data_IF_487130677310
#
_entry.id   IF_487130677310
#
_cell.length_a   1.000
_cell.length_b   1.000
_cell.length_c   1.000
_cell.angle_alpha   90.00
_cell.angle_beta   90.00
_cell.angle_gamma   90.00
#
_symmetry.space_group_name_H-M   'P 1'
#
loop_
_entity.id
_entity.type
_entity.pdbx_description
1 polymer ?
#
# COMPACT_ATOMS: atom_id res chain seq x y z
N UNK A 1 51.77 30.08 -37.35
CA UNK A 1 51.25 30.28 -38.65
C UNK A 1 50.53 29.15 -38.98
N UNK A 2 49.59 29.28 -38.85
CA UNK A 2 48.69 27.55 -39.58
C UNK A 2 47.64 28.64 -40.51
N UNK A 3 47.33 27.72 -41.55
CA UNK A 3 46.76 28.06 -42.39
C UNK A 3 45.27 27.45 -41.96
N UNK A 4 44.08 28.12 -42.39
CA UNK A 4 42.76 28.02 -42.35
C UNK A 4 41.93 27.92 -43.72
N UNK A 5 41.98 26.45 -43.93
CA UNK A 5 41.41 26.86 -45.29
C UNK A 5 39.73 27.08 -44.95
N UNK A 6 39.11 27.52 -46.16
CA UNK A 6 37.72 28.09 -45.83
C UNK A 6 37.29 27.00 -46.99
N UNK A 7 36.14 26.33 -46.52
CA UNK A 7 35.13 25.41 -47.35
C UNK A 7 34.03 25.93 -47.52
N UNK A 8 33.47 26.69 -48.69
CA UNK A 8 32.00 27.34 -48.73
C UNK A 8 31.63 26.23 -49.33
N UNK A 9 30.63 25.72 -47.99
CA UNK A 9 29.23 24.67 -48.76
C UNK A 9 28.52 25.15 -48.55
N UNK A 10 27.58 24.81 -50.17
CA UNK A 10 26.28 25.44 -50.90
C UNK A 10 25.38 25.33 -50.45
N UNK A 11 24.35 25.97 -50.16
CA UNK A 11 22.79 25.99 -49.56
C UNK A 11 22.36 24.99 -50.49
N UNK A 12 21.68 23.74 -50.16
CA UNK A 12 20.60 23.13 -50.52
C UNK A 12 19.37 23.80 -50.23
N UNK A 13 18.46 24.40 -50.99
CA UNK A 13 16.88 24.69 -50.28
C UNK A 13 16.59 23.67 -49.25
N UNK A 14 16.65 23.71 -48.22
CA UNK A 14 15.86 23.01 -47.34
C UNK A 14 13.86 22.84 -47.34
N UNK A 15 13.35 22.03 -48.21
CA UNK A 15 12.00 21.69 -48.58
C UNK A 15 11.72 21.83 -46.90
N UNK A 16 10.42 22.98 -46.46
CA UNK A 16 10.41 21.89 -44.88
C UNK A 16 9.31 21.00 -45.09
N UNK A 17 9.77 20.02 -44.03
CA UNK A 17 9.19 18.52 -44.25
C UNK A 17 7.70 19.38 -43.59
N UNK A 18 6.82 18.38 -44.33
CA UNK A 18 5.73 18.49 -44.26
C UNK A 18 5.05 18.53 -42.58
N UNK A 19 4.57 19.33 -42.15
CA UNK A 19 3.75 19.55 -40.96
C UNK A 19 2.58 18.98 -40.61
N UNK A 20 3.07 17.44 -40.87
CA UNK A 20 2.01 16.32 -40.54
C UNK A 20 1.48 16.46 -38.38
N UNK A 21 0.56 17.39 -38.74
CA UNK A 21 0.00 17.74 -37.60
C UNK A 21 -0.75 16.60 -37.24
N UNK A 22 0.09 15.49 -36.68
CA UNK A 22 -0.82 14.71 -35.55
C UNK A 22 -1.87 15.46 -34.31
N UNK A 23 -3.30 15.99 -35.29
CA UNK A 23 -4.01 16.62 -34.50
C UNK A 23 -4.45 15.16 -33.49
N UNK A 24 -4.41 15.44 -32.16
CA UNK A 24 -4.82 14.12 -30.76
C UNK A 24 -5.64 13.57 -31.53
N UNK A 25 -6.04 12.32 -32.07
CA UNK A 25 -6.81 11.50 -32.13
C UNK A 25 -7.27 10.95 -30.63
N UNK A 26 -7.63 11.81 -29.76
CA UNK A 26 -7.79 11.05 -28.54
C UNK A 26 -9.19 12.05 -28.70
N UNK A 27 -10.51 11.33 -28.33
CA UNK A 27 -12.06 11.19 -28.49
C UNK A 27 -11.67 11.69 -27.06
N UNK A 28 -12.78 12.57 -26.53
CA UNK A 28 -13.69 13.56 -25.66
C UNK A 28 -14.86 12.37 -24.81
N UNK A 29 -14.30 11.75 -23.46
CA UNK A 29 -15.20 11.47 -22.87
C UNK A 29 -15.98 12.20 -21.71
N UNK A 30 -17.42 12.21 -21.44
CA UNK A 30 -17.80 12.85 -20.25
C UNK A 30 -18.16 12.20 -19.27
N UNK A 31 -17.76 11.83 -18.30
CA UNK A 31 -17.62 11.27 -17.05
C UNK A 31 -18.53 11.49 -16.26
N UNK A 32 -19.58 11.31 -15.19
CA UNK A 32 -20.26 11.55 -14.31
C UNK A 32 -20.61 10.68 -13.42
N UNK A 33 -20.93 11.15 -12.15
CA UNK A 33 -21.14 10.06 -10.84
C UNK A 33 -22.06 10.64 -9.77
N UNK A 34 -22.97 10.12 -8.74
CA UNK A 34 -23.81 10.58 -8.13
C UNK A 34 -22.83 11.57 -7.03
N UNK A 35 -21.75 11.55 -7.16
CA UNK A 35 -21.08 12.84 -6.19
C UNK A 35 -19.66 12.96 -7.17
N UNK A 36 -18.83 14.10 -6.44
CA UNK A 36 -18.02 13.60 -6.53
C UNK A 36 -16.98 13.27 -6.78
N UNK A 37 -15.77 12.68 -7.66
CA UNK A 37 -14.87 12.11 -7.78
C UNK A 37 -13.91 11.92 -8.39
N UNK A 38 -12.51 11.12 -7.93
CA UNK A 38 -11.39 11.27 -9.35
C UNK A 38 -11.42 10.07 -10.37
N UNK A 39 -11.45 10.41 -11.58
CA UNK A 39 -11.80 9.86 -12.49
C UNK A 39 -10.21 8.58 -12.64
N UNK A 40 -10.44 7.76 -13.17
CA UNK A 40 -9.45 6.87 -13.45
C UNK A 40 -9.46 6.45 -14.80
N UNK A 41 -8.16 6.05 -15.55
CA UNK A 41 -8.23 5.88 -16.95
C UNK A 41 -7.15 4.62 -16.71
N UNK A 42 -7.86 3.38 -16.88
CA UNK A 42 -6.95 2.26 -17.43
C UNK A 42 -6.49 1.49 -16.00
N UNK A 43 -7.00 2.15 -14.77
CA UNK A 43 -6.51 1.82 -13.48
C UNK A 43 -5.39 3.70 -12.97
N UNK A 44 -4.68 4.28 -13.98
CA UNK A 44 -4.21 5.10 -13.74
C UNK A 44 -5.43 6.73 -12.94
N UNK A 45 -4.64 7.38 -12.32
CA UNK A 45 -5.64 8.62 -12.16
C UNK A 45 -5.49 9.37 -12.91
N UNK A 46 -6.45 10.18 -13.73
CA UNK A 46 -6.21 11.06 -14.94
C UNK A 46 -6.22 13.03 -14.29
N UNK A 47 -6.07 13.04 -13.08
CA UNK A 47 -6.34 14.37 -12.30
C UNK A 47 -7.46 15.40 -12.88
N UNK A 48 -8.08 14.12 -13.02
CA UNK A 48 -9.94 15.30 -13.41
C UNK A 48 -10.72 14.50 -12.74
N UNK A 49 -11.61 15.63 -11.93
CA UNK A 49 -13.08 14.78 -10.86
C UNK A 49 -14.04 14.88 -11.91
N UNK A 50 -15.04 13.95 -11.72
CA UNK A 50 -15.84 13.64 -12.03
C UNK A 50 -17.26 14.88 -11.64
N UNK A 51 -18.24 15.63 -11.94
CA UNK A 51 -18.39 15.41 -13.34
C UNK A 51 -17.11 16.15 -13.95
N UNK A 52 -16.69 15.73 -15.40
CA UNK A 52 -15.32 16.22 -16.13
C UNK A 52 -15.62 15.75 -17.15
N UNK A 53 -14.38 16.31 -17.84
CA UNK A 53 -14.01 15.29 -19.56
C UNK A 53 -12.65 14.81 -19.50
N UNK A 54 -12.46 13.48 -19.61
CA UNK A 54 -11.20 13.29 -20.19
C UNK A 54 -10.50 12.69 -21.86
N UNK A 55 -9.48 12.66 -22.36
CA UNK A 55 -9.25 12.56 -23.46
C UNK A 55 -8.58 10.98 -24.11
N UNK A 56 -9.30 10.53 -24.52
CA UNK A 56 -9.16 8.72 -24.47
C UNK A 56 -8.67 8.17 -26.25
N UNK A 57 -7.81 7.62 -26.17
CA UNK A 57 -7.65 7.17 -27.48
C UNK A 57 -8.81 5.88 -27.81
N UNK A 58 -9.26 5.80 -28.99
CA UNK A 58 -10.15 4.63 -29.83
C UNK A 58 -9.66 2.83 -29.54
N UNK A 59 -10.62 2.41 -28.69
CA UNK A 59 -9.83 1.27 -28.46
C UNK A 59 -11.00 0.89 -27.14
N UNK A 60 -10.25 -0.49 -26.20
CA UNK A 60 -11.14 -0.89 -24.99
C UNK A 60 -10.42 -0.30 -23.58
N UNK A 61 -11.13 0.22 -23.13
CA UNK A 61 -10.77 1.29 -21.82
C UNK A 61 -11.58 0.64 -20.87
N UNK A 62 -11.00 1.12 -19.23
CA UNK A 62 -11.53 1.17 -18.01
C UNK A 62 -11.78 2.20 -17.39
N UNK A 63 -12.56 3.03 -17.67
CA UNK A 63 -12.89 3.96 -17.07
C UNK A 63 -13.72 3.85 -15.44
N UNK A 64 -12.61 3.95 -14.33
CA UNK A 64 -13.28 4.28 -13.11
C UNK A 64 -13.34 5.76 -12.41
N UNK A 65 -14.28 5.72 -11.22
CA UNK A 65 -14.57 6.47 -10.51
C UNK A 65 -14.41 6.33 -8.86
N UNK A 66 -13.34 7.17 -8.33
CA UNK A 66 -13.54 7.27 -6.72
C UNK A 66 -14.41 8.24 -6.02
N UNK A 67 -15.59 7.95 -5.96
CA UNK A 67 -15.76 8.66 -5.21
C UNK A 67 -14.94 9.48 -3.31
N UNK A 68 -15.84 10.58 -3.53
CA UNK A 68 -14.81 11.37 -2.44
C UNK A 68 -15.01 11.02 -1.05
N UNK A 69 -16.43 11.09 -0.50
CA UNK A 69 -17.28 11.00 0.22
C UNK A 69 -17.62 9.79 0.91
N UNK A 70 -18.20 9.02 -0.05
CA UNK A 70 -18.26 7.41 0.26
C UNK A 70 -17.51 6.49 0.42
N UNK A 71 -16.24 7.29 -0.43
CA UNK A 71 -15.22 6.14 -0.57
C UNK A 71 -15.49 4.54 -1.89
N UNK A 72 -16.52 5.02 -2.23
CA UNK A 72 -16.25 3.70 -2.77
C UNK A 72 -15.71 4.06 -4.83
N UNK A 73 -15.20 2.73 -4.99
CA UNK A 73 -14.96 2.95 -6.20
C UNK A 73 -15.77 2.20 -7.72
N UNK A 74 -16.79 3.04 -8.49
CA UNK A 74 -17.22 3.29 -9.42
C UNK A 74 -16.20 2.71 -10.91
N UNK A 75 -16.54 1.49 -11.09
CA UNK A 75 -15.97 0.84 -12.44
C UNK A 75 -16.50 0.53 -13.83
N UNK A 76 -16.44 0.74 -15.35
CA UNK A 76 -17.01 0.32 -16.62
C UNK A 76 -15.81 0.06 -17.41
N UNK A 77 -16.44 -0.98 -18.19
CA UNK A 77 -15.26 -1.12 -19.46
C UNK A 77 -16.32 -0.37 -20.68
N UNK A 78 -15.40 0.41 -21.39
CA UNK A 78 -16.14 0.78 -22.78
C UNK A 78 -15.26 0.86 -24.13
N UNK A 79 -15.75 0.80 -24.61
CA UNK A 79 -15.15 0.19 -25.87
C UNK A 79 -15.17 1.76 -27.03
N UNK A 80 -14.37 2.69 -26.66
CA UNK A 80 -14.40 4.34 -27.10
C UNK A 80 -14.02 4.09 -28.83
N UNK A 81 -15.26 4.45 -29.11
CA UNK A 81 -15.04 4.59 -30.91
C UNK A 81 -15.46 5.72 -31.25
N UNK A 82 -16.33 6.83 -30.32
CA UNK A 82 -16.97 8.00 -31.04
C UNK A 82 -16.48 9.05 -29.52
N UNK A 83 -17.31 10.51 -29.70
CA UNK A 83 -17.41 10.80 -28.34
C UNK A 83 -18.85 10.46 -27.49
N UNK A 84 -18.62 10.09 -26.48
CA UNK A 84 -19.58 10.01 -25.67
C UNK A 84 -19.62 10.07 -23.66
N UNK A 85 -20.63 9.94 -23.36
CA UNK A 85 -21.09 10.09 -21.58
C UNK A 85 -21.11 8.81 -21.28
N UNK A 86 -20.30 8.65 -20.27
CA UNK A 86 -20.07 7.30 -18.95
C UNK A 86 -21.02 7.94 -17.97
N UNK A 87 -22.19 7.77 -17.86
CA UNK A 87 -22.97 7.66 -16.91
C UNK A 87 -23.10 7.18 -15.47
N UNK A 88 -22.04 7.02 -14.32
CA UNK A 88 -21.79 6.31 -13.22
C UNK A 88 -22.89 6.33 -12.34
N UNK A 89 -23.38 5.24 -11.70
CA UNK A 89 -24.19 5.27 -10.50
C UNK A 89 -23.95 3.71 -9.79
N UNK A 90 -24.24 3.86 -8.61
CA UNK A 90 -23.76 2.67 -7.32
C UNK A 90 -24.08 1.31 -7.78
N UNK A 91 -24.87 1.09 -8.63
CA UNK A 91 -24.76 -0.27 -9.57
C UNK A 91 -23.50 -0.62 -9.81
N UNK A 92 -22.55 0.32 -10.19
CA UNK A 92 -21.29 0.04 -11.39
C UNK A 92 -20.24 0.19 -10.41
N UNK A 93 -20.25 -0.34 -8.53
CA UNK A 93 -19.52 -0.97 -8.54
C UNK A 93 -19.46 -2.18 -8.41
N UNK A 94 -17.88 -2.21 -8.73
CA UNK A 94 -17.14 -3.41 -8.48
C UNK A 94 -17.65 -4.91 -7.17
N UNK A 95 -17.55 -5.88 -7.16
CA UNK A 95 -16.94 -6.34 -6.25
C UNK A 95 -15.52 -5.98 -5.45
N UNK A 96 -15.58 -6.48 -4.62
CA UNK A 96 -14.35 -6.06 -4.03
C UNK A 96 -13.48 -7.30 -4.02
N UNK A 97 -12.74 -7.35 -4.13
CA UNK A 97 -10.93 -8.24 -4.03
C UNK A 97 -11.29 -8.81 -2.58
N UNK A 98 -11.35 -9.99 -2.28
CA UNK A 98 -11.29 -10.34 -0.47
C UNK A 98 -9.72 -10.94 -0.64
N UNK A 99 -8.94 -10.30 0.51
CA UNK A 99 -7.51 -10.39 0.77
C UNK A 99 -7.82 -10.62 2.53
N UNK A 100 -6.78 -11.78 2.64
CA UNK A 100 -6.75 -12.75 3.77
C UNK A 100 -5.91 -12.29 4.63
N UNK A 101 -6.02 -11.78 6.02
CA UNK A 101 -4.74 -11.79 6.96
C UNK A 101 -5.06 -12.95 7.83
N UNK A 102 -3.45 -13.16 8.78
CA UNK A 102 -4.01 -13.81 10.03
C UNK A 102 -3.44 -12.77 10.90
N UNK A 103 -4.26 -12.37 12.43
CA UNK A 103 -3.83 -11.89 13.17
C UNK A 103 -3.33 -13.02 13.96
N UNK A 104 -2.47 -11.97 14.92
CA UNK A 104 -1.64 -13.08 16.00
C UNK A 104 -1.21 -11.92 17.06
N UNK A 105 -1.95 -12.78 18.39
CA UNK A 105 -1.46 -11.81 19.77
C UNK A 105 -0.53 -13.10 19.94
N UNK A 106 0.74 -12.84 20.73
CA UNK A 106 1.48 -13.07 21.44
C UNK A 106 1.14 -13.23 22.91
N UNK A 107 0.70 -13.95 23.55
CA UNK A 107 0.54 -13.97 25.16
C UNK A 107 1.95 -13.72 25.88
N UNK A 108 3.03 -14.38 25.51
CA UNK A 108 4.29 -14.50 25.96
C UNK A 108 5.44 -13.93 24.98
N UNK A 109 6.39 -12.85 24.98
CA UNK A 109 7.53 -12.91 24.67
C UNK A 109 8.63 -13.16 25.49
N UNK A 110 9.65 -13.75 25.59
CA UNK A 110 10.67 -13.96 25.93
C UNK A 110 12.27 -13.43 25.54
N UNK A 111 12.99 -13.21 26.24
CA UNK A 111 14.21 -12.95 25.59
C UNK A 111 15.32 -12.56 26.39
N UNK A 112 16.54 -12.21 26.51
CA UNK A 112 18.07 -11.71 27.11
C UNK A 112 17.57 -9.99 27.10
N UNK A 113 16.96 -9.25 27.98
CA UNK A 113 16.91 -8.18 28.12
C UNK A 113 18.59 -7.30 28.70
N UNK A 114 18.16 -5.87 28.85
CA UNK A 114 19.40 -5.44 29.77
C UNK A 114 19.53 -5.68 31.00
N UNK A 115 18.87 -6.70 32.02
CA UNK A 115 18.37 -6.69 33.14
C UNK A 115 18.65 -8.53 33.28
N UNK A 116 19.14 -9.06 32.09
CA UNK A 116 18.91 -10.91 31.73
C UNK A 116 17.80 -11.30 31.59
N UNK A 117 17.59 -12.54 31.30
CA UNK A 117 16.51 -13.61 31.24
C UNK A 117 14.99 -12.62 31.80
N UNK A 118 14.01 -12.47 30.50
CA UNK A 118 13.19 -12.00 31.20
C UNK A 118 12.22 -12.11 29.92
N UNK A 119 10.90 -12.01 30.50
CA UNK A 119 9.47 -12.14 29.70
C UNK A 119 8.39 -10.75 29.59
N UNK A 120 8.05 -10.65 28.95
CA UNK A 120 6.61 -9.82 28.83
C UNK A 120 5.33 -10.42 28.52
N UNK A 121 4.03 -9.63 29.23
CA UNK A 121 2.71 -10.56 28.27
C UNK A 121 1.99 -9.99 28.13
N UNK A 122 0.96 -10.21 27.48
CA UNK A 122 -0.74 -9.68 27.37
C UNK A 122 -1.46 -10.62 28.00
N UNK A 123 -2.77 -10.03 28.71
CA UNK A 123 -3.69 -11.23 29.23
C UNK A 123 -4.47 -10.99 28.12
N UNK A 124 -5.47 -11.77 27.81
CA UNK A 124 -6.70 -12.22 26.81
C UNK A 124 -7.38 -10.58 26.41
N UNK A 125 -7.61 -10.07 27.84
CA UNK A 125 -8.19 -8.74 27.41
C UNK A 125 -7.26 -7.81 27.16
N UNK A 126 -6.25 -7.54 26.87
CA UNK A 126 -5.23 -7.03 26.36
C UNK A 126 -5.03 -7.22 24.79
N UNK A 127 -4.51 -8.25 24.61
CA UNK A 127 -4.70 -9.03 23.07
C UNK A 127 -6.60 -9.06 22.36
N UNK A 128 -7.22 -8.87 23.05
CA UNK A 128 -8.56 -8.48 22.62
C UNK A 128 -8.81 -6.92 22.23
N UNK A 129 -8.27 -6.09 22.95
CA UNK A 129 -7.86 -4.28 22.66
C UNK A 129 -6.92 -4.14 21.19
N UNK A 130 -6.03 -5.32 21.53
CA UNK A 130 -4.90 -5.03 20.30
C UNK A 130 -5.81 -5.51 18.95
N UNK A 131 -6.44 -6.52 18.81
CA UNK A 131 -7.04 -7.05 17.89
C UNK A 131 -8.40 -5.69 17.73
N UNK A 132 -9.00 -5.57 18.00
CA UNK A 132 -9.91 -4.24 17.93
C UNK A 132 -9.10 -3.03 17.78
N UNK A 133 -8.00 -2.73 17.79
CA UNK A 133 -7.47 -1.67 17.49
C UNK A 133 -7.01 -1.59 15.73
N UNK A 134 -6.76 -3.35 15.56
CA UNK A 134 -5.85 -3.75 14.54
C UNK A 134 -7.46 -3.69 12.66
N UNK A 135 -8.67 -4.11 13.94
CA UNK A 135 -10.10 -4.30 13.24
C UNK A 135 -10.44 -2.87 12.97
N UNK A 136 -10.08 -1.80 13.34
CA UNK A 136 -10.77 -0.47 13.39
C UNK A 136 -9.36 0.31 12.10
N UNK A 137 -8.27 0.13 12.23
CA UNK A 137 -7.30 0.39 11.42
C UNK A 137 -7.55 0.22 9.98
N UNK A 138 -8.28 -1.66 10.37
CA UNK A 138 -8.72 -2.18 8.50
C UNK A 138 -9.86 -1.38 8.15
N UNK A 139 -10.62 -0.68 8.66
CA UNK A 139 -11.90 -0.25 8.82
C UNK A 139 -11.91 1.35 7.88
N UNK A 140 -10.81 1.65 8.89
CA UNK A 140 -10.66 3.14 8.84
C UNK A 140 -9.65 3.88 8.10
N UNK A 141 -8.95 2.45 7.36
CA UNK A 141 -7.33 3.05 6.72
C UNK A 141 -6.99 2.12 5.57
N UNK A 142 -7.41 1.05 5.47
CA UNK A 142 -6.84 0.07 4.64
C UNK A 142 -8.12 -0.08 3.27
N UNK A 143 -9.27 -0.58 3.64
CA UNK A 143 -10.64 -0.71 2.81
C UNK A 143 -10.88 0.69 2.19
N UNK A 144 -11.02 1.28 3.51
CA UNK A 144 -11.38 2.95 2.87
C UNK A 144 -10.66 3.72 2.04
N UNK A 145 -8.98 3.39 2.37
CA UNK A 145 -8.24 4.04 1.36
C UNK A 145 -7.53 3.43 0.08
N UNK A 146 -8.31 2.22 -0.35
CA UNK A 146 -8.59 1.36 -1.27
C UNK A 146 -9.82 1.56 -1.93
N UNK A 147 -10.78 2.67 -1.59
CA UNK A 147 -12.19 2.40 -1.84
C UNK A 147 -12.78 1.86 -2.23
N UNK A 148 -12.97 0.82 -0.72
CA UNK A 148 -13.30 -0.51 -0.89
C UNK A 148 -13.76 -1.40 -1.75
N UNK A 149 -12.64 -1.09 -2.51
CA UNK A 149 -11.74 -2.39 -4.21
C UNK A 149 -11.08 -3.73 -3.01
N UNK A 150 -11.17 -3.64 -1.92
CA UNK A 150 -9.98 -4.51 -1.02
C UNK A 150 -11.57 -4.89 -0.11
N UNK A 151 -11.51 -6.11 0.45
CA UNK A 151 -12.25 -6.70 1.79
C UNK A 151 -11.04 -7.21 2.41
N UNK A 152 -11.06 -7.45 3.63
CA UNK A 152 -10.51 -8.01 4.53
C UNK A 152 -11.18 -8.82 5.36
N UNK A 153 -10.80 -10.40 5.15
CA UNK A 153 -11.02 -11.78 5.98
C UNK A 153 -10.22 -11.87 6.70
N UNK A 154 -10.47 -11.84 7.94
CA UNK A 154 -9.70 -11.62 9.28
C UNK A 154 -9.85 -12.80 9.78
N UNK A 155 -8.52 -13.83 9.52
CA UNK A 155 -8.48 -14.77 10.97
C UNK A 155 -7.49 -14.61 12.46
N UNK A 156 -8.31 -14.65 13.21
CA UNK A 156 -7.43 -13.99 14.35
C UNK A 156 -6.69 -15.58 15.19
N UNK A 157 -5.72 -15.63 15.77
CA UNK A 157 -5.07 -16.77 16.76
C UNK A 157 -3.88 -16.05 17.14
N UNK A 158 -4.25 -16.65 18.60
CA UNK A 158 -3.48 -16.10 19.97
C UNK A 158 -2.42 -17.24 20.23
N UNK A 159 -1.08 -17.06 20.15
CA UNK A 159 -0.07 -18.09 20.50
C UNK A 159 0.28 -17.84 22.25
N UNK A 160 -0.34 -19.01 22.93
CA UNK A 160 -0.13 -19.09 24.58
C UNK A 160 1.09 -19.49 24.78
N UNK A 161 1.53 -20.11 24.07
CA UNK A 161 3.09 -20.26 24.83
C UNK A 161 4.14 -19.14 24.41
N UNK A 162 5.32 -19.67 25.54
CA UNK A 162 6.29 -18.56 24.72
C UNK A 162 7.59 -18.32 24.09
N UNK A 163 6.77 -17.12 22.86
CA UNK A 163 7.77 -16.63 22.19
C UNK A 163 8.98 -16.14 22.35
N UNK A 164 10.26 -16.88 21.46
CA UNK A 164 11.27 -16.30 22.00
C UNK A 164 12.09 -15.41 21.11
N UNK A 165 11.83 -14.04 21.27
CA UNK A 165 12.53 -12.60 20.18
C UNK A 165 14.28 -12.93 20.26
N UNK A 166 14.22 -12.31 18.75
CA UNK A 166 15.62 -12.60 18.38
C UNK A 166 16.69 -11.19 18.39
N UNK A 167 17.17 -11.08 18.78
CA UNK A 167 18.23 -9.77 19.19
C UNK A 167 19.23 -9.48 17.98
N UNK A 168 19.03 -9.31 17.04
CA UNK A 168 19.41 -8.32 15.24
C UNK A 168 21.07 -7.91 16.70
N UNK A 169 21.60 -7.76 15.27
CA UNK A 169 23.37 -6.83 15.43
C UNK A 169 23.06 -5.44 15.69
N UNK A 170 22.13 -5.12 15.26
CA UNK A 170 21.67 -3.52 15.76
C UNK A 170 20.82 -3.47 17.05
N UNK A 171 21.21 -4.16 17.99
CA UNK A 171 20.41 -4.40 19.08
C UNK A 171 18.87 -4.63 19.30
N UNK A 172 18.47 -4.45 18.19
CA UNK A 172 16.72 -4.59 18.17
C UNK A 172 16.20 -6.47 18.54
N UNK A 173 15.11 -6.09 18.60
CA UNK A 173 14.45 -7.42 19.32
C UNK A 173 13.31 -7.35 18.21
N UNK A 174 13.10 -8.71 18.03
CA UNK A 174 12.67 -9.13 16.89
C UNK A 174 11.13 -10.09 16.86
N UNK A 175 9.92 -10.42 16.39
CA UNK A 175 9.75 -11.38 16.22
C UNK A 175 10.01 -12.33 14.55
N UNK A 176 10.91 -13.60 14.39
CA UNK A 176 11.16 -13.85 12.97
C UNK A 176 9.54 -14.34 12.37
N UNK A 177 9.57 -14.34 11.26
CA UNK A 177 8.46 -15.24 10.50
C UNK A 177 8.64 -16.86 10.78
N UNK A 178 10.04 -17.12 10.40
CA UNK A 178 10.30 -17.94 10.77
C UNK A 178 9.86 -18.82 12.05
N UNK A 179 9.80 -18.17 13.10
CA UNK A 179 9.39 -18.42 14.44
C UNK A 179 7.75 -18.82 14.29
N UNK A 180 7.45 -17.72 13.84
CA UNK A 180 6.22 -18.12 13.64
C UNK A 180 5.61 -19.00 12.90
N UNK A 181 6.36 -19.34 11.69
CA UNK A 181 5.30 -20.31 11.01
C UNK A 181 5.62 -21.35 11.02
N UNK A 182 7.08 -22.09 12.15
CA UNK A 182 7.02 -23.31 13.16
C UNK A 182 5.93 -23.39 14.00
N UNK A 183 5.29 -22.53 14.91
CA UNK A 183 4.44 -22.39 15.62
C UNK A 183 2.90 -22.42 14.97
N UNK A 184 2.89 -21.84 13.82
CA UNK A 184 1.35 -22.30 13.00
C UNK A 184 1.77 -22.72 11.57
N UNK A 185 1.74 -24.00 11.46
CA UNK A 185 2.09 -24.68 10.09
C UNK A 185 0.91 -24.39 9.49
N UNK A 186 0.10 -23.68 9.07
CA UNK A 186 -0.61 -23.41 8.01
C UNK A 186 -0.59 -22.09 7.67
N UNK A 187 0.80 -21.18 7.84
CA UNK A 187 1.47 -20.34 7.42
C UNK A 187 2.06 -20.51 5.97
N UNK A 188 1.42 -21.65 5.01
CA UNK A 188 1.78 -21.89 3.58
C UNK A 188 2.01 -20.85 2.83
N UNK A 189 2.63 -20.82 1.09
CA UNK A 189 2.46 -19.90 0.43
C UNK A 189 0.49 -20.28 0.29
N UNK A 190 0.38 -19.49 -0.37
CA UNK A 190 -1.24 -19.17 -0.50
C UNK A 190 -2.40 -18.83 0.42
N UNK A 191 -1.83 -19.17 1.91
CA UNK A 191 -2.43 -19.66 2.57
C UNK A 191 -3.36 -17.78 2.90
N UNK A 192 -2.64 -16.66 3.59
CA UNK A 192 -2.90 -15.75 3.66
C UNK A 192 -1.75 -14.49 2.60
N UNK A 193 -2.46 -13.37 2.56
CA UNK A 193 -1.88 -12.23 1.98
C UNK A 193 -0.88 -11.25 2.68
N UNK A 194 -1.23 -11.47 4.04
CA UNK A 194 -0.41 -10.69 4.91
C UNK A 194 -0.71 -11.49 6.51
N UNK A 195 0.33 -11.68 7.14
CA UNK A 195 0.52 -12.32 8.33
C UNK A 195 0.68 -10.81 9.49
N UNK A 196 0.25 -10.50 10.30
CA UNK A 196 0.59 -9.50 11.30
C UNK A 196 0.64 -9.99 13.07
N UNK A 197 1.51 -9.63 13.77
CA UNK A 197 1.99 -10.43 14.49
C UNK A 197 2.18 -8.81 15.87
N UNK A 198 1.42 -9.29 17.20
CA UNK A 198 1.21 -8.03 17.95
C UNK A 198 1.65 -8.52 19.22
N UNK A 199 2.81 -7.75 19.63
CA UNK A 199 3.49 -8.22 20.98
C UNK A 199 3.59 -7.09 21.59
N UNK A 200 4.39 -7.60 23.07
CA UNK A 200 4.43 -6.49 24.21
C UNK A 200 5.74 -6.72 24.56
N UNK A 201 6.45 -4.82 24.55
CA UNK A 201 7.48 -4.32 24.23
C UNK A 201 8.28 -4.50 25.84
N UNK A 202 7.34 -3.49 26.86
CA UNK A 202 7.92 -3.71 28.25
C UNK A 202 6.86 -4.09 29.23
N UNK A 203 7.15 -4.51 30.41
CA UNK A 203 6.60 -5.14 31.43
C UNK A 203 7.31 -4.86 32.78
N UNK A 204 6.80 -4.26 33.82
CA UNK A 204 7.68 -4.17 34.71
C UNK A 204 8.96 -3.54 34.74
N UNK A 205 10.29 -4.21 34.83
CA UNK A 205 11.59 -4.08 34.82
C UNK A 205 12.11 -4.65 33.36
N UNK A 206 10.75 -5.81 32.74
CA UNK A 206 11.11 -6.39 31.36
C UNK A 206 11.30 -5.22 30.13
N UNK A 207 12.35 -5.09 29.47
CA UNK A 207 12.19 -4.58 28.29
C UNK A 207 12.83 -4.78 27.37
N UNK A 208 12.55 -5.19 26.31
CA UNK A 208 12.77 -4.98 24.67
C UNK A 208 12.60 -3.84 24.07
N UNK A 209 12.72 -2.99 23.97
CA UNK A 209 13.40 -1.86 23.42
C UNK A 209 13.98 -1.52 22.30
N UNK A 210 13.21 -1.42 20.92
CA UNK A 210 14.30 -1.79 19.56
C UNK A 210 13.81 -0.39 19.01
N UNK A 211 14.74 0.52 18.19
CA UNK A 211 14.64 1.64 17.56
C UNK A 211 13.32 2.04 16.50
N UNK A 212 11.84 0.65 16.60
CA UNK A 212 11.28 0.88 15.81
C UNK A 212 9.61 0.43 16.62
N UNK A 213 8.69 0.92 16.22
CA UNK A 213 7.20 0.67 16.84
C UNK A 213 6.67 -0.33 15.82
N UNK A 214 6.63 -1.01 14.37
CA UNK A 214 6.33 -1.61 13.89
C UNK A 214 7.25 -2.05 12.54
N UNK A 215 7.76 -3.57 12.43
CA UNK A 215 8.74 -3.88 11.52
C UNK A 215 7.85 -4.77 10.35
N UNK A 216 8.34 -4.12 9.18
CA UNK A 216 7.58 -5.13 7.30
C UNK A 216 9.18 -5.01 7.20
N UNK A 217 9.53 -6.38 7.04
CA UNK A 217 10.60 -6.77 6.29
C UNK A 217 10.82 -7.44 4.99
N UNK A 218 9.55 -7.91 4.21
CA UNK A 218 9.37 -9.19 3.98
C UNK A 218 9.26 -8.36 2.17
N UNK A 219 9.89 -9.02 1.40
CA UNK A 219 9.67 -9.31 -0.14
C UNK A 219 8.35 -10.20 -0.02
N UNK A 220 6.84 -9.90 -0.20
CA UNK A 220 6.64 -11.78 0.38
C UNK A 220 6.42 -12.56 -0.76
N UNK A 221 6.80 -12.22 -2.10
CA UNK A 221 7.08 -13.73 -2.85
C UNK A 221 8.35 -14.03 -3.01
N UNK A 222 9.18 -13.52 -2.18
CA UNK A 222 10.12 -13.96 -2.16
C UNK A 222 10.88 -14.52 -0.67
N UNK A 223 10.00 -14.43 0.15
CA UNK A 223 9.97 -15.45 1.28
C UNK A 223 9.47 -16.50 0.74
N UNK A 224 10.07 -18.09 1.49
CA UNK A 224 9.24 -19.17 1.32
C UNK A 224 7.95 -19.21 1.88
N UNK A 225 7.39 -18.54 2.63
CA UNK A 225 6.31 -18.68 3.13
C UNK A 225 5.50 -17.94 1.93
N UNK A 226 5.95 -17.43 1.38
CA UNK A 226 5.08 -16.14 0.40
C UNK A 226 3.88 -15.63 0.54
N UNK A 227 4.10 -14.51 1.71
CA UNK A 227 3.31 -13.63 2.24
C UNK A 227 3.77 -12.55 2.87
N UNK A 228 2.62 -11.52 2.87
CA UNK A 228 3.52 -10.25 3.72
C UNK A 228 3.63 -11.16 5.49
N UNK A 229 4.35 -9.63 5.80
CA UNK A 229 4.41 -10.13 7.40
C UNK A 229 4.93 -8.49 7.94
N UNK A 230 4.00 -8.23 9.05
CA UNK A 230 4.01 -7.37 10.22
C UNK A 230 3.98 -7.72 11.07
N UNK A 231 5.22 -7.27 11.62
CA UNK A 231 5.20 -7.50 13.39
C UNK A 231 5.46 -5.96 14.18
N UNK A 232 4.20 -5.94 14.80
CA UNK A 232 4.16 -4.56 15.85
C UNK A 232 4.70 -4.86 17.21
N UNK A 233 5.33 -3.97 17.96
CA UNK A 233 5.97 -3.70 19.29
C UNK A 233 5.13 -3.24 20.53
N UNK A 234 4.62 -3.27 21.16
CA UNK A 234 3.60 -2.46 21.88
C UNK A 234 4.05 -2.60 23.38
N UNK A 235 4.32 -1.08 23.31
CA UNK A 235 4.58 -0.82 25.23
C UNK A 235 3.35 0.00 25.34
N UNK A 236 2.47 -1.04 26.23
CA UNK A 236 1.19 -0.95 27.10
C UNK A 236 1.48 -0.06 27.62
N UNK A 237 2.71 0.60 28.56
CA UNK A 237 2.64 1.81 29.71
C UNK A 237 2.33 1.06 30.50
N UNK A 238 1.09 2.05 31.68
CA UNK A 238 0.47 1.76 32.59
C UNK A 238 -0.91 1.72 32.23
N UNK A 239 -1.21 1.70 30.63
CA UNK A 239 -3.23 1.29 30.55
C UNK A 239 -2.73 1.07 28.86
N UNK A 240 -3.03 0.07 28.06
CA UNK A 240 -2.69 -0.47 26.96
C UNK A 240 -3.89 0.49 25.65
N UNK A 241 -5.48 0.57 26.92
CA UNK A 241 -6.72 1.35 26.06
C UNK A 241 -5.76 2.79 25.91
N UNK A 242 -5.17 3.58 26.97
CA UNK A 242 -4.95 4.37 26.70
C UNK A 242 -3.89 4.78 25.79
N UNK A 243 -2.90 4.02 25.58
CA UNK A 243 -2.18 4.24 24.72
C UNK A 243 -2.90 3.67 23.28
N UNK A 244 -3.46 2.57 22.95
CA UNK A 244 -4.04 2.59 21.63
C UNK A 244 -4.91 3.63 21.32
N UNK A 245 -5.59 4.58 21.91
CA UNK A 245 -6.38 6.01 22.01
C UNK A 245 -5.35 6.67 21.53
N UNK A 246 -4.24 7.59 22.37
CA UNK A 246 -3.54 7.99 22.10
C UNK A 246 -2.74 7.86 20.44
N UNK A 247 -2.28 6.56 20.13
CA UNK A 247 -2.18 6.31 18.50
C UNK A 247 -3.06 6.64 17.75
N UNK A 248 -4.79 6.07 17.92
CA UNK A 248 -5.72 6.77 17.17
C UNK A 248 -5.73 7.86 17.11
N UNK A 249 -4.95 8.80 18.00
CA UNK A 249 -5.11 10.34 17.61
C UNK A 249 -3.77 11.31 17.10
N UNK A 250 -2.89 10.28 17.39
CA UNK A 250 -1.78 10.90 16.77
C UNK A 250 -0.70 10.22 16.09
N UNK A 251 -1.00 8.97 16.18
CA UNK A 251 -0.40 8.16 14.57
C UNK A 251 -1.04 6.80 14.42
N UNK A 252 -2.75 7.21 13.83
CA UNK A 252 -3.21 6.12 13.57
C UNK A 252 -3.14 5.17 12.40
N UNK A 253 -1.60 5.61 11.99
CA UNK A 253 -1.16 4.57 10.28
C UNK A 253 -0.49 3.94 10.73
N UNK A 254 0.16 3.24 11.41
CA UNK A 254 0.56 2.46 11.97
C UNK A 254 0.88 1.25 11.61
N UNK A 255 -0.86 0.29 11.53
CA UNK A 255 -0.58 -0.90 11.06
C UNK A 255 -0.53 -0.89 9.41
N UNK A 256 -1.38 0.08 9.01
CA UNK A 256 -1.24 0.58 7.09
C UNK A 256 0.18 0.20 6.89
N UNK A 257 1.41 1.41 7.92
CA UNK A 257 2.64 2.15 7.28
C UNK A 257 3.46 0.97 7.17
N UNK A 258 2.97 -0.38 8.31
CA UNK A 258 4.11 -1.48 7.85
C UNK A 258 3.84 -2.28 6.75
N UNK A 259 1.99 -2.33 6.81
CA UNK A 259 1.62 -3.11 5.50
C UNK A 259 2.20 -2.77 4.50
N UNK A 260 2.23 -1.29 3.93
CA UNK A 260 2.42 -0.31 3.07
C UNK A 260 4.20 -0.95 2.69
N UNK A 261 4.88 -1.03 3.84
CA UNK A 261 6.54 -1.34 3.45
C UNK A 261 6.47 -2.99 2.52
N UNK A 262 5.55 -4.14 3.25
CA UNK A 262 5.43 -5.12 2.35
C UNK A 262 4.98 -5.41 1.17
N UNK A 263 3.62 -5.11 1.31
CA UNK A 263 2.69 -5.67 0.05
C UNK A 263 2.42 -3.89 -0.54
N UNK A 264 2.90 -3.22 -0.14
CA UNK A 264 2.56 -1.73 -0.94
C UNK A 264 3.61 -1.12 -1.84
N UNK A 265 5.01 -1.14 -1.19
CA UNK A 265 5.62 -1.38 -1.97
C UNK A 265 6.83 -2.70 -2.99
N UNK A 266 6.59 -3.35 -2.17
CA UNK A 266 7.37 -4.76 -2.96
C UNK A 266 6.65 -5.39 -3.69
N UNK A 267 5.01 -5.69 -3.30
CA UNK A 267 4.57 -6.73 -4.20
C UNK A 267 4.14 -5.61 -5.52
N UNK A 268 3.28 -4.35 -5.35
CA UNK A 268 3.29 -3.87 -6.05
C UNK A 268 4.50 -3.18 -7.17
N UNK A 269 5.19 -3.00 -6.76
CA UNK A 269 6.60 -2.83 -7.59
C UNK A 269 6.75 -3.85 -8.44
N UNK A 270 6.91 -5.18 -7.98
CA UNK A 270 6.94 -6.21 -8.62
C UNK A 270 5.81 -6.88 -9.57
N UNK A 271 4.26 -5.53 -9.48
CA UNK A 271 3.59 -6.28 -10.56
C UNK A 271 4.13 -5.10 -11.65
N UNK A 272 4.90 -4.11 -11.59
CA UNK A 272 5.40 -3.26 -12.44
C UNK A 272 4.36 -1.50 -12.30
N UNK A 273 4.19 -1.81 -10.82
CA UNK A 273 3.66 -0.28 -11.16
C UNK A 273 4.24 0.59 -10.48
N UNK A 274 4.16 1.77 -11.13
CA UNK A 274 5.10 2.91 -10.88
C UNK A 274 4.64 3.73 -9.49
N UNK A 275 5.86 3.27 -8.32
CA UNK A 275 5.61 3.73 -7.11
C UNK A 275 6.54 5.00 -7.08
N UNK A 276 6.12 5.90 -6.17
CA UNK A 276 7.02 7.20 -5.29
C UNK A 276 8.24 7.21 -5.21
N UNK A 277 9.26 7.84 -5.47
CA UNK A 277 10.91 7.70 -5.63
C UNK A 277 10.74 7.43 -3.74
N UNK A 278 11.79 6.61 -3.50
CA UNK A 278 12.39 5.83 -2.44
C UNK A 278 13.24 7.45 -1.66
N UNK A 279 12.81 7.47 -0.40
CA UNK A 279 13.87 8.09 0.33
C UNK A 279 14.90 7.86 0.84
N UNK A 280 15.70 8.77 1.49
CA UNK A 280 17.47 8.15 1.56
C UNK A 280 17.53 6.81 2.74
N UNK A 281 16.68 6.37 3.16
CA UNK A 281 16.84 4.87 3.70
C UNK A 281 16.36 4.04 3.10
N UNK A 282 15.99 4.19 1.13
CA UNK A 282 15.55 3.19 0.12
C UNK A 282 14.13 2.80 0.24
N UNK A 283 13.24 3.20 1.39
CA UNK A 283 11.77 3.15 1.29
C UNK A 283 10.87 4.36 0.49
N UNK A 284 9.86 3.43 0.16
CA UNK A 284 8.92 4.55 -0.48
C UNK A 284 8.09 4.70 0.04
N UNK A 285 7.71 3.76 1.39
CA UNK A 285 6.48 4.97 2.53
C UNK A 285 7.18 5.74 3.49
N UNK A 286 8.65 5.97 3.42
CA UNK A 286 9.14 7.06 4.07
C UNK A 286 9.33 8.44 3.30
N UNK A 287 8.75 8.05 2.23
CA UNK A 287 9.39 9.69 1.30
C UNK A 287 8.13 10.31 1.51
N UNK A 288 7.10 10.26 2.59
CA UNK A 288 5.94 11.19 2.31
C UNK A 288 6.51 12.78 2.47
N UNK A 289 7.48 13.18 3.09
CA UNK A 289 8.04 14.58 3.52
C UNK A 289 9.10 15.34 2.07
N UNK A 290 9.33 14.39 1.18
CA UNK A 290 9.92 15.06 -0.13
C UNK A 290 8.86 15.00 -0.69
N UNK A 291 7.57 14.67 -0.72
CA UNK A 291 6.77 15.12 -1.55
C UNK A 291 6.18 16.44 -0.68
N UNK A 292 6.01 16.76 0.41
CA UNK A 292 5.30 17.12 1.06
C UNK A 292 4.31 17.11 2.42
N UNK A 293 3.77 16.16 2.54
CA UNK A 293 3.57 15.46 3.47
C UNK A 293 3.85 15.82 4.64
N UNK A 294 2.88 16.14 5.43
CA UNK A 294 3.10 15.88 7.17
C UNK A 294 2.86 14.95 7.91
N UNK A 295 3.69 15.01 9.49
CA UNK A 295 3.11 13.52 9.99
C UNK A 295 1.55 13.97 10.38
N UNK A 296 1.17 12.79 10.72
CA UNK A 296 0.78 11.56 10.64
C UNK A 296 0.97 10.51 9.39
N UNK A 297 1.05 11.78 8.06
CA UNK A 297 1.18 11.12 6.61
C UNK A 297 -0.20 10.17 6.47
N UNK A 298 -1.42 10.49 7.31
CA UNK A 298 -2.61 10.08 6.73
C UNK A 298 -2.82 10.36 5.20
N UNK A 299 -2.39 11.10 5.32
CA UNK A 299 -3.12 12.01 3.77
C UNK A 299 -1.98 11.30 2.68
N UNK A 300 -0.71 11.09 2.85
CA UNK A 300 0.61 10.25 2.35
C UNK A 300 -0.27 9.19 1.91
N UNK A 301 -0.88 8.17 3.04
CA UNK A 301 -1.09 6.71 2.81
C UNK A 301 -2.40 6.83 2.00
N UNK A 302 -3.35 7.70 2.18
CA UNK A 302 -4.41 7.41 1.43
C UNK A 302 -4.27 8.20 0.25
N UNK A 303 -3.23 9.04 -0.31
CA UNK A 303 -2.92 9.55 -1.61
C UNK A 303 -1.79 7.71 -2.30
N UNK A 304 -1.31 7.71 -2.13
CA UNK A 304 -0.33 6.72 -2.29
C UNK A 304 -0.97 5.06 -2.90
N UNK A 305 -1.71 4.72 -1.46
CA UNK A 305 -3.28 3.25 -2.18
C UNK A 305 -4.16 3.91 -3.00
N UNK A 306 -4.09 5.27 -3.08
CA UNK A 306 -5.30 5.90 -4.17
C UNK A 306 -4.35 6.10 -5.83
N UNK A 307 -3.26 5.66 -5.76
CA UNK A 307 -2.66 6.73 -6.77
C UNK A 307 -2.72 7.45 -7.27
N UNK A 308 -2.75 9.09 -6.60
CA UNK A 308 -2.71 9.97 -6.69
C UNK A 308 -1.56 11.09 -6.25
N UNK A 309 -0.15 10.47 -5.75
CA UNK A 309 0.98 11.01 -5.45
C UNK A 309 1.15 11.86 -6.96
N UNK A 310 1.17 13.09 -6.56
CA UNK A 310 1.94 13.62 -7.96
C UNK A 310 3.61 13.37 -7.99
N UNK A 311 3.91 13.01 -9.32
CA UNK A 311 5.37 12.86 -9.69
C UNK A 311 5.75 14.55 -10.30
N UNK A 312 7.10 14.28 -9.14
CA UNK A 312 7.46 15.33 -9.42
C UNK A 312 8.65 15.07 -10.82
N UNK A 313 8.54 14.32 -11.12
CA UNK A 313 9.57 13.82 -12.45
C UNK A 313 8.63 14.11 -13.62
N UNK A 314 7.52 14.30 -13.65
CA UNK A 314 6.68 14.90 -14.66
C UNK A 314 5.76 13.86 -15.87
N UNK A 315 6.19 12.39 -15.46
CA UNK A 315 5.57 11.16 -16.58
C UNK A 315 5.89 10.03 -15.58
N UNK A 316 4.77 8.96 -15.14
CA UNK A 316 3.41 9.14 -15.02
C UNK A 316 3.06 10.50 -14.27
N UNK A 317 2.19 11.19 -14.58
CA UNK A 317 1.59 12.49 -13.93
C UNK A 317 1.39 11.46 -12.13
N UNK A 318 0.71 11.42 -11.90
CA UNK A 318 0.51 10.32 -10.54
C UNK A 318 1.02 9.11 -10.81
N UNK A 319 1.78 8.92 -9.41
CA UNK A 319 2.15 7.83 -8.58
C UNK A 319 1.43 6.79 -7.85
N UNK A 320 1.94 5.29 -7.50
CA UNK A 320 1.09 4.65 -6.32
C UNK A 320 0.31 3.52 -6.41
N UNK A 321 -0.67 3.09 -5.61
CA UNK A 321 -1.44 1.42 -6.71
C UNK A 321 -2.22 1.90 -6.95
N UNK A 322 -3.39 2.51 -6.77
CA UNK A 322 -5.06 3.04 -7.44
C UNK A 322 -5.77 1.68 -6.87
N UNK A 323 -6.89 1.84 -7.14
CA UNK A 323 -8.35 1.42 -6.74
C UNK A 323 -8.24 -0.20 -7.70
N UNK A 324 -8.02 0.00 -8.95
CA UNK A 324 -8.36 -0.78 -10.18
C UNK A 324 -7.03 -1.72 -9.72
N UNK A 325 -6.31 -1.65 -8.88
CA UNK A 325 -4.42 -2.63 -8.94
C UNK A 325 -4.81 -3.32 -7.49
N UNK A 326 -6.30 -2.94 -6.72
CA UNK A 326 -5.79 -3.71 -5.26
C UNK A 326 -7.55 -4.73 -6.21
N UNK A 327 -7.73 -4.55 -7.36
CA UNK A 327 -9.16 -5.85 -7.69
C UNK A 327 -8.87 -6.79 -8.01
N UNK A 328 -7.23 -6.61 -8.43
CA UNK A 328 -6.30 -7.29 -8.96
C UNK A 328 -5.89 -8.59 -8.39
N UNK A 329 -4.72 -9.60 -8.96
CA UNK A 329 -4.73 -10.49 -7.73
C UNK A 329 -3.86 -10.39 -6.38
N UNK A 330 -4.13 -10.42 -5.53
CA UNK A 330 -3.62 -11.08 -4.40
C UNK A 330 -2.35 -11.14 -4.45
N UNK A 331 -1.64 -11.12 -3.07
CA UNK A 331 -0.31 -11.78 -2.49
C UNK A 331 -0.13 -13.24 -2.84
N UNK A 332 -2.02 -13.82 -2.41
CA UNK A 332 -1.74 -15.27 -2.15
C UNK A 332 -2.52 -16.21 -3.04
N UNK A 333 -3.20 -15.67 -4.14
CA UNK A 333 -3.51 -15.75 -5.40
C UNK A 333 -1.99 -15.87 -6.61
N UNK A 334 -1.22 -15.07 -6.21
CA UNK A 334 0.56 -14.62 -7.05
C UNK A 334 0.87 -15.97 -6.04
N UNK A 335 1.34 -16.31 -5.18
CA UNK A 335 1.90 -17.32 -4.21
C UNK A 335 1.72 -18.54 -4.29
N UNK A 336 0.47 -18.88 -5.31
CA UNK A 336 -0.27 -20.07 -5.56
C UNK A 336 -0.18 -20.44 -7.38
N UNK A 337 -0.07 -19.30 -7.74
CA UNK A 337 -0.61 -19.10 -9.33
C UNK A 337 -2.07 -19.28 -9.81
N UNK A 338 -2.53 -19.17 -8.57
CA UNK A 338 -3.85 -19.17 -9.07
C UNK A 338 -4.73 -18.16 -10.18
N UNK A 339 -3.85 -16.78 -9.90
CA UNK A 339 -4.75 -15.77 -10.65
C UNK A 339 -3.12 -15.41 -11.90
N UNK A 340 -3.29 -14.79 -12.59
CA UNK A 340 -2.43 -14.08 -13.77
C UNK A 340 -2.46 -12.51 -13.92
N UNK A 341 -1.90 -11.63 -14.25
CA UNK A 341 -2.13 -10.31 -14.60
C UNK A 341 -2.12 -10.09 -15.84
#
# INVERSE_FOLDING_TARGET
MTLLLVILGACKKSTAPDGGSHQNDKIQIAVTAPETGYIYLDGAYTGVQAPGNIAVTAGKHIVGVALRNSWQYLRKESNVTAAATLNFTTADQPAPKVWKALWIGLYETKGISATGDCSTHFSQAELNMGYDFFQWSIQQHFEKYAYNTIHWDVTRKDITQAVPLTRGANGNFTVEPSTIAALIPEIQPGAYDCVFVFWRESEGACSFKSNYFGLAWTNPLKENIKTGYVTVKFDAGASLADRINYYKTTDPGVWLHEWLHTVGENFYQDKGLQLPAKAGDGLVVHAAEMYNYVFPWMDWYRDFMAGSVVNASGSPRYLGIGPEAFLGCSVREKATNACKD
#
